data_IF_499925697239
#
_entry.id   IF_499925697239
#
_cell.length_a   1.000
_cell.length_b   1.000
_cell.length_c   1.000
_cell.angle_alpha   90.00
_cell.angle_beta   90.00
_cell.angle_gamma   90.00
#
_symmetry.space_group_name_H-M   'P 1'
#
loop_
_entity.id
_entity.type
_entity.pdbx_description
1 polymer ?
#
# COMPACT_ATOMS: atom_id res chain seq x y z
N UNK A 1 -35.54 -41.22 -38.94
CA UNK A 1 -35.74 -40.16 -39.73
C UNK A 1 -35.99 -38.92 -38.40
N UNK A 2 -37.46 -39.03 -38.08
CA UNK A 2 -37.68 -38.33 -37.43
C UNK A 2 -36.82 -38.45 -35.88
N UNK A 3 -36.74 -39.80 -35.40
CA UNK A 3 -35.78 -39.89 -34.07
C UNK A 3 -34.74 -39.60 -34.01
N UNK A 4 -33.70 -39.87 -35.26
CA UNK A 4 -32.78 -39.18 -35.38
C UNK A 4 -32.38 -37.60 -35.26
N UNK A 5 -32.77 -37.67 -36.24
CA UNK A 5 -33.01 -35.33 -36.01
C UNK A 5 -33.51 -35.23 -34.60
N UNK A 6 -33.91 -35.41 -33.69
CA UNK A 6 -34.94 -35.02 -32.16
C UNK A 6 -33.48 -35.12 -31.52
N UNK A 7 -32.68 -36.77 -31.31
CA UNK A 7 -31.77 -37.23 -31.16
C UNK A 7 -30.62 -36.28 -31.58
N UNK A 8 -30.24 -35.89 -32.46
CA UNK A 8 -29.04 -34.72 -32.49
C UNK A 8 -29.42 -33.41 -32.21
N UNK A 9 -30.78 -33.04 -32.09
CA UNK A 9 -31.01 -31.93 -31.17
C UNK A 9 -30.75 -32.12 -30.23
N UNK A 10 -31.65 -32.84 -29.52
CA UNK A 10 -31.20 -32.89 -27.77
C UNK A 10 -29.94 -33.06 -27.26
N UNK A 11 -28.34 -34.15 -28.21
CA UNK A 11 -27.08 -33.42 -28.24
C UNK A 11 -26.51 -31.60 -28.85
N UNK A 12 -27.40 -31.76 -29.77
CA UNK A 12 -26.60 -29.81 -29.95
C UNK A 12 -27.03 -28.93 -28.58
N UNK A 13 -28.38 -28.82 -27.91
CA UNK A 13 -28.87 -28.45 -26.96
C UNK A 13 -27.85 -28.72 -25.55
N UNK A 14 -27.69 -30.37 -25.28
CA UNK A 14 -26.49 -30.26 -24.36
C UNK A 14 -24.80 -30.07 -24.31
N UNK A 15 -24.67 -29.96 -25.78
CA UNK A 15 -22.94 -29.12 -26.00
C UNK A 15 -22.90 -27.51 -25.88
N UNK A 16 -24.43 -26.57 -26.20
CA UNK A 16 -24.82 -25.74 -26.16
C UNK A 16 -24.79 -25.27 -24.19
N UNK A 17 -25.61 -26.01 -23.31
CA UNK A 17 -25.17 -26.02 -22.02
C UNK A 17 -23.96 -26.45 -21.01
N UNK A 18 -23.12 -27.18 -21.63
CA UNK A 18 -22.12 -27.17 -21.14
C UNK A 18 -21.16 -26.17 -21.74
N UNK A 19 -21.13 -25.60 -22.29
CA UNK A 19 -20.42 -24.50 -23.38
C UNK A 19 -20.91 -23.48 -22.30
N UNK A 20 -22.49 -22.42 -22.41
CA UNK A 20 -22.77 -21.89 -21.09
C UNK A 20 -22.21 -22.01 -19.43
N UNK A 21 -22.16 -23.27 -19.48
CA UNK A 21 -21.67 -23.84 -18.02
C UNK A 21 -20.04 -23.07 -17.57
N UNK A 22 -19.50 -23.61 -18.82
CA UNK A 22 -17.91 -23.56 -18.72
C UNK A 22 -17.77 -22.03 -19.03
N UNK A 23 -18.40 -21.17 -19.72
CA UNK A 23 -18.48 -19.45 -20.04
C UNK A 23 -18.66 -19.06 -18.59
N UNK A 24 -20.29 -19.37 -17.86
CA UNK A 24 -20.18 -18.94 -16.44
C UNK A 24 -19.36 -19.20 -15.54
N UNK A 25 -18.38 -20.56 -15.13
CA UNK A 25 -17.78 -21.00 -14.29
C UNK A 25 -16.66 -19.65 -14.77
N UNK A 26 -15.51 -19.75 -15.99
CA UNK A 26 -14.37 -18.91 -16.11
C UNK A 26 -14.98 -17.48 -15.69
N UNK A 27 -16.09 -16.76 -15.95
CA UNK A 27 -16.76 -15.36 -15.74
C UNK A 27 -16.59 -15.51 -14.30
N UNK A 28 -16.85 -16.50 -13.59
CA UNK A 28 -17.15 -16.36 -11.98
C UNK A 28 -15.44 -16.26 -11.51
N UNK A 29 -14.73 -16.79 -12.08
CA UNK A 29 -13.08 -16.83 -12.00
C UNK A 29 -12.72 -15.43 -12.11
N UNK A 30 -12.40 -14.91 -13.25
CA UNK A 30 -12.15 -13.31 -13.91
C UNK A 30 -12.87 -12.30 -12.95
N UNK A 31 -14.24 -12.87 -12.23
CA UNK A 31 -14.56 -11.93 -11.47
C UNK A 31 -14.13 -11.93 -10.33
N UNK A 32 -13.52 -12.59 -9.77
CA UNK A 32 -12.63 -13.20 -7.90
C UNK A 32 -11.70 -12.25 -8.17
N UNK A 33 -10.85 -12.89 -9.74
CA UNK A 33 -9.22 -11.81 -9.75
C UNK A 33 -9.32 -10.49 -9.71
N UNK A 34 -10.34 -10.16 -10.33
CA UNK A 34 -10.60 -8.41 -10.61
C UNK A 34 -11.00 -8.67 -8.91
N UNK A 35 -11.43 -8.72 -8.27
CA UNK A 35 -12.02 -8.14 -7.35
C UNK A 35 -10.66 -8.37 -6.24
N UNK A 36 -9.82 -9.19 -6.38
CA UNK A 36 -8.47 -9.07 -5.50
C UNK A 36 -7.50 -8.44 -6.07
N UNK A 37 -7.62 -7.87 -7.44
CA UNK A 37 -6.86 -7.17 -7.87
C UNK A 37 -6.96 -5.58 -7.38
N UNK A 38 -8.74 -5.44 -7.49
CA UNK A 38 -8.93 -4.10 -6.97
C UNK A 38 -8.99 -4.05 -5.59
N UNK A 39 -8.71 -5.07 -4.82
CA UNK A 39 -8.47 -5.26 -3.11
C UNK A 39 -7.09 -4.62 -3.02
N UNK A 40 -6.37 -5.10 -4.07
CA UNK A 40 -4.54 -4.79 -3.80
C UNK A 40 -4.13 -3.32 -3.95
N UNK A 41 -4.90 -2.95 -5.12
CA UNK A 41 -5.21 -1.46 -5.63
C UNK A 41 -5.74 -0.27 -4.01
N UNK A 42 -6.86 -0.97 -3.91
CA UNK A 42 -7.33 -0.40 -2.67
C UNK A 42 -6.44 -0.15 -1.81
N UNK A 43 -5.14 -1.54 -1.15
CA UNK A 43 -3.96 -1.21 -0.48
C UNK A 43 -3.04 -0.59 -0.69
N UNK A 44 -2.62 -0.09 -2.01
CA UNK A 44 -2.12 0.17 -2.56
C UNK A 44 -1.81 2.08 -2.24
N UNK A 45 -3.04 2.51 -2.80
CA UNK A 45 -3.11 3.76 -2.59
C UNK A 45 -3.35 4.74 -1.06
N UNK A 46 -3.98 3.30 -0.20
CA UNK A 46 -3.98 3.16 1.39
C UNK A 46 -2.42 4.05 2.01
N UNK A 47 -1.68 3.09 1.17
CA UNK A 47 -0.46 3.03 1.55
C UNK A 47 0.46 4.26 1.10
N UNK A 48 0.00 4.66 -0.26
CA UNK A 48 0.66 5.69 -0.69
C UNK A 48 0.40 7.27 0.22
N UNK A 49 -1.18 7.00 0.28
CA UNK A 49 -1.56 8.42 1.46
C UNK A 49 -0.79 8.24 2.76
N UNK A 50 -0.32 7.45 3.37
CA UNK A 50 0.55 7.28 4.56
C UNK A 50 1.68 7.59 4.03
N UNK A 51 2.29 7.28 3.13
CA UNK A 51 3.85 7.69 2.78
C UNK A 51 3.93 8.90 2.79
N UNK A 52 2.53 9.56 1.68
CA UNK A 52 2.65 10.93 1.46
C UNK A 52 2.53 12.09 2.78
N UNK A 53 1.81 11.68 3.61
CA UNK A 53 1.73 12.42 4.88
C UNK A 53 2.69 12.19 6.04
N UNK A 54 3.49 11.70 5.84
CA UNK A 54 4.37 10.94 6.45
C UNK A 54 5.52 12.11 6.28
N UNK A 55 6.25 12.20 4.51
CA UNK A 55 7.04 12.83 3.98
C UNK A 55 6.16 13.93 3.72
N UNK A 56 5.08 14.93 3.95
CA UNK A 56 4.63 16.46 4.54
C UNK A 56 5.10 16.75 5.76
N UNK A 57 4.95 15.71 6.66
CA UNK A 57 4.99 16.01 8.14
C UNK A 57 6.94 16.55 8.19
N UNK A 58 7.86 15.10 7.64
CA UNK A 58 9.20 14.96 7.65
C UNK A 58 9.30 16.97 7.06
N UNK A 59 8.61 17.04 5.54
CA UNK A 59 9.27 18.30 4.51
C UNK A 59 8.82 19.37 6.03
N UNK A 60 7.83 19.57 6.42
CA UNK A 60 7.20 20.97 6.92
C UNK A 60 8.33 20.98 8.43
N UNK A 61 8.54 20.08 9.10
CA UNK A 61 9.84 19.63 9.95
C UNK A 61 10.80 20.54 10.01
N UNK A 62 11.44 19.69 8.74
CA UNK A 62 12.63 20.22 8.50
C UNK A 62 12.83 21.85 7.91
N UNK A 63 11.33 21.69 6.97
CA UNK A 63 11.53 23.20 6.34
C UNK A 63 11.55 24.68 7.57
N UNK A 64 10.77 24.13 8.62
CA UNK A 64 10.92 25.42 9.56
C UNK A 64 12.26 25.28 10.68
N UNK A 65 13.11 24.65 10.09
CA UNK A 65 14.30 24.26 11.35
C UNK A 65 15.68 24.17 10.40
N UNK A 66 15.71 24.57 9.25
CA UNK A 66 16.84 24.96 8.43
C UNK A 66 16.83 25.30 6.72
N UNK A 67 17.00 26.22 6.28
CA UNK A 67 17.47 27.00 4.82
C UNK A 67 17.61 26.29 4.26
N UNK A 68 18.59 25.27 4.47
CA UNK A 68 19.01 24.24 3.16
C UNK A 68 18.37 23.05 3.02
N UNK A 69 17.10 23.07 3.83
CA UNK A 69 15.79 21.88 3.49
C UNK A 69 15.81 21.22 1.85
N UNK A 70 16.06 22.79 1.12
CA UNK A 70 15.91 22.80 -0.67
C UNK A 70 17.02 21.83 -0.96
N UNK A 71 17.94 21.91 -0.77
CA UNK A 71 19.14 21.10 -1.03
C UNK A 71 19.34 20.04 -0.62
N UNK A 72 18.19 19.32 0.77
CA UNK A 72 18.60 17.75 1.28
C UNK A 72 17.51 16.85 0.39
N UNK A 73 18.65 16.04 0.46
CA UNK A 73 17.62 14.40 -0.21
C UNK A 73 16.34 13.90 0.73
N UNK A 74 15.56 13.24 0.00
CA UNK A 74 14.76 12.73 1.71
C UNK A 74 15.54 11.60 2.29
N UNK A 75 16.28 11.57 2.38
CA UNK A 75 17.20 10.72 3.35
C UNK A 75 17.91 11.84 4.39
N UNK A 76 18.67 12.16 3.83
CA UNK A 76 18.97 14.12 4.45
C UNK A 76 17.94 14.50 5.31
N UNK A 77 16.99 14.83 5.22
CA UNK A 77 15.95 15.14 5.31
C UNK A 77 15.18 14.66 7.06
N UNK A 78 15.44 12.82 6.38
CA UNK A 78 14.89 12.15 7.98
C UNK A 78 15.96 11.99 8.74
N UNK A 79 17.13 12.24 7.96
CA UNK A 79 18.04 11.89 9.21
C UNK A 79 18.19 13.23 10.09
N UNK A 80 18.21 14.76 9.41
CA UNK A 80 18.33 15.91 10.06
C UNK A 80 17.08 15.75 11.05
N UNK A 81 15.96 14.82 10.89
CA UNK A 81 14.62 14.82 11.44
C UNK A 81 15.03 14.17 12.73
N UNK A 82 15.70 13.23 12.61
CA UNK A 82 16.20 12.30 13.91
C UNK A 82 17.15 13.59 15.18
N UNK A 83 18.33 13.81 14.26
CA UNK A 83 19.10 15.01 14.84
C UNK A 83 18.52 15.59 15.70
N UNK A 84 17.43 16.51 15.30
CA UNK A 84 16.37 17.59 15.99
C UNK A 84 16.16 17.49 17.13
N UNK A 85 15.33 16.19 16.77
CA UNK A 85 14.50 15.40 17.28
C UNK A 85 15.13 15.36 18.81
N UNK A 86 16.50 14.74 18.83
CA UNK A 86 17.06 14.16 19.87
C UNK A 86 18.08 15.39 20.44
N UNK A 87 18.12 16.37 19.67
CA UNK A 87 18.05 17.65 20.62
C UNK A 87 17.15 18.34 21.24
N UNK A 88 16.11 18.38 20.92
CA UNK A 88 14.83 18.76 21.49
C UNK A 88 14.35 18.07 22.52
N UNK A 89 14.26 16.38 22.31
CA UNK A 89 14.17 15.33 23.45
C UNK A 89 15.37 14.40 23.56
N UNK A 90 16.24 14.90 24.38
CA UNK A 90 17.25 13.43 25.08
C UNK A 90 16.61 12.61 25.06
N UNK A 91 17.31 11.81 24.06
CA UNK A 91 17.31 10.05 24.84
C UNK A 91 15.69 9.73 23.68
N UNK A 92 15.52 10.17 22.85
CA UNK A 92 14.23 9.67 22.11
C UNK A 92 14.76 9.72 20.69
N UNK A 93 15.61 10.24 19.96
CA UNK A 93 16.14 10.28 18.52
C UNK A 93 16.13 8.73 18.33
N UNK A 94 16.82 7.80 18.86
CA UNK A 94 16.90 6.52 18.95
C UNK A 94 15.54 5.87 18.68
N UNK A 95 14.32 6.16 18.96
CA UNK A 95 13.06 5.82 18.82
C UNK A 95 12.34 5.68 17.99
N UNK A 96 13.05 7.48 17.58
CA UNK A 96 12.17 8.01 16.40
C UNK A 96 12.99 7.19 14.86
N UNK A 97 14.00 7.39 15.26
CA UNK A 97 15.19 6.90 14.01
C UNK A 97 15.07 5.19 13.18
N UNK A 98 14.38 4.34 14.50
CA UNK A 98 13.81 3.11 14.42
C UNK A 98 12.47 3.09 13.94
N UNK A 99 11.72 3.84 14.29
CA UNK A 99 10.41 4.16 13.32
C UNK A 99 10.84 4.11 11.88
N UNK A 100 11.25 5.46 11.53
CA UNK A 100 11.42 5.89 10.42
C UNK A 100 11.89 5.13 9.59
N UNK A 101 13.40 3.94 10.46
CA UNK A 101 13.66 3.18 9.24
C UNK A 101 12.66 1.52 8.93
N UNK A 102 12.07 1.19 10.19
CA UNK A 102 10.92 0.26 9.90
C UNK A 102 9.74 0.96 8.78
N UNK A 103 9.36 1.97 8.80
CA UNK A 103 8.36 2.92 7.79
C UNK A 103 8.89 2.69 6.72
N UNK A 104 9.67 3.30 6.57
CA UNK A 104 10.75 3.23 5.24
C UNK A 104 11.01 2.10 4.73
N UNK A 105 11.63 0.96 5.12
CA UNK A 105 11.57 -0.48 4.63
C UNK A 105 10.75 -1.25 4.34
N UNK A 106 9.16 -0.79 5.21
CA UNK A 106 7.86 -1.45 5.04
C UNK A 106 7.27 -0.56 3.49
N UNK A 107 7.54 0.42 3.23
CA UNK A 107 7.28 1.21 2.70
C UNK A 107 7.81 0.97 0.97
N UNK A 108 8.99 0.25 0.93
CA UNK A 108 10.02 -0.22 -0.16
C UNK A 108 9.19 -1.29 -0.54
N UNK A 109 9.14 -2.16 0.27
CA UNK A 109 8.54 -3.41 0.31
C UNK A 109 7.28 -3.29 -0.57
N UNK A 110 6.64 -2.56 -0.03
CA UNK A 110 4.84 -2.16 -0.91
C UNK A 110 5.51 -1.58 -1.88
N UNK A 111 6.10 -0.53 -2.61
CA UNK A 111 6.24 0.39 -3.53
C UNK A 111 7.38 -0.06 -4.50
N UNK A 112 8.50 -0.66 -4.21
CA UNK A 112 9.53 -1.20 -5.28
C UNK A 112 9.32 -2.72 -5.40
N UNK A 113 9.24 -3.84 -4.39
CA UNK A 113 9.04 -4.96 -4.34
C UNK A 113 7.97 -5.98 -4.75
N UNK A 114 6.96 -4.85 -4.31
CA UNK A 114 5.42 -5.08 -5.34
C UNK A 114 4.60 -6.27 -3.97
N UNK A 115 5.58 -6.36 -2.70
CA UNK A 115 5.23 -7.66 -1.71
C UNK A 115 3.80 -7.08 -0.59
N UNK A 116 3.09 -6.38 -1.40
CA UNK A 116 1.72 -6.05 -0.77
C UNK A 116 0.96 -6.54 0.10
N UNK A 117 0.61 -7.91 -0.35
CA UNK A 117 0.05 -8.92 1.00
C UNK A 117 1.12 -9.71 1.88
N UNK A 118 2.28 -9.39 1.82
CA UNK A 118 3.46 -9.82 2.78
C UNK A 118 3.35 -8.60 3.95
N UNK A 119 3.04 -7.59 4.03
CA UNK A 119 2.73 -6.27 4.57
C UNK A 119 1.79 -5.92 5.34
N UNK A 120 1.72 -6.08 6.68
CA UNK A 120 0.94 -5.44 7.63
C UNK A 120 0.05 -3.78 7.61
N UNK A 121 -0.56 -3.56 6.78
CA UNK A 121 -0.78 -2.13 6.40
C UNK A 121 -1.35 -1.47 7.68
N UNK A 122 -1.95 -2.38 8.96
CA UNK A 122 -2.49 -1.61 9.62
C UNK A 122 -0.61 -1.29 10.65
N UNK A 123 -0.55 -1.98 10.78
CA UNK A 123 0.81 -1.81 11.46
C UNK A 123 2.02 -0.64 10.92
N UNK A 124 1.95 -0.69 9.77
CA UNK A 124 2.47 0.44 8.62
C UNK A 124 1.74 1.60 8.79
N UNK A 125 0.40 1.87 8.62
CA UNK A 125 -0.48 2.99 8.61
C UNK A 125 0.18 3.39 10.05
N UNK A 126 0.10 2.69 11.38
CA UNK A 126 0.22 3.22 13.04
C UNK A 126 1.28 4.01 12.95
N UNK A 127 2.35 3.03 12.43
CA UNK A 127 4.05 3.88 12.43
C UNK A 127 3.89 4.73 11.69
N UNK A 128 3.02 5.64 10.78
CA UNK A 128 3.02 6.12 10.03
C UNK A 128 2.92 7.39 10.91
N UNK A 129 1.14 6.80 11.55
CA UNK A 129 0.42 8.09 12.65
C UNK A 129 1.82 8.21 13.75
N UNK A 130 2.24 7.33 14.12
CA UNK A 130 3.56 7.75 15.76
C UNK A 130 4.51 8.46 15.16
N UNK A 131 5.07 8.75 14.06
CA UNK A 131 5.70 9.37 13.47
C UNK A 131 5.50 10.63 13.05
N UNK A 132 4.08 10.76 12.14
CA UNK A 132 3.34 12.24 12.97
C UNK A 132 3.28 12.69 13.56
N UNK A 133 2.91 12.06 14.91
CA UNK A 133 2.37 12.94 16.04
C UNK A 133 3.86 13.16 16.62
N UNK A 134 4.85 12.38 17.13
CA UNK A 134 6.36 12.85 17.09
C UNK A 134 6.81 14.58 16.77
N UNK A 135 6.90 14.20 15.20
CA UNK A 135 7.00 15.85 14.58
C UNK A 135 6.06 16.88 14.75
N UNK A 136 4.87 16.28 15.28
CA UNK A 136 3.58 17.24 15.29
C UNK A 136 4.22 18.34 16.33
N UNK A 137 3.93 17.43 17.70
CA UNK A 137 4.23 18.05 19.23
C UNK A 137 5.40 18.92 18.96
N UNK A 138 5.91 19.30 17.62
CA UNK A 138 6.82 20.54 17.74
C UNK A 138 6.55 21.42 16.54
N UNK A 139 5.63 21.21 16.45
CA UNK A 139 5.06 22.58 15.68
C UNK A 139 4.56 23.62 16.03
N UNK A 140 4.37 23.86 17.18
CA UNK A 140 3.73 24.74 18.40
C UNK A 140 4.66 25.07 19.41
#
# INVERSE_FOLDING_TARGET
REKTDAQNGYNGLQCIRANLEKELKDSRHAVQDLERQNADLWLWMRSLDACWDVEIATNKFVSARTAAFQDMSGRERRDFCVAKYEELYPGRGDDLDCQMKAFTYTRNRICHDGVIRDVSHEEFQRKGNDIREMLADLGA
#
